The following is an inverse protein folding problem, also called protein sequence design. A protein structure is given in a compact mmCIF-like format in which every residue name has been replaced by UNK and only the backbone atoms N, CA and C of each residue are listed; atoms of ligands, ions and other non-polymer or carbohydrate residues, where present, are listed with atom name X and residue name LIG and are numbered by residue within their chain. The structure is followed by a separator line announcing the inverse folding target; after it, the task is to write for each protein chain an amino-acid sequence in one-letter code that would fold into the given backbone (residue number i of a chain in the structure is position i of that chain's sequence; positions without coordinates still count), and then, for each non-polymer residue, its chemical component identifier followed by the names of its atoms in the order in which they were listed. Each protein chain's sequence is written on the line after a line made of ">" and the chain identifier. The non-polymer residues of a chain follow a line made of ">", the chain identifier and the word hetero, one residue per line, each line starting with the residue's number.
data_IF_145720268895
#
_entry.id   IF_145720268895
#
_cell.length_a   1.000
_cell.length_b   1.000
_cell.length_c   1.000
_cell.angle_alpha   90.00
_cell.angle_beta   90.00
_cell.angle_gamma   90.00
#
_symmetry.space_group_name_H-M   'P 1'
#
loop_
_entity.id
_entity.type
_entity.pdbx_description
1 polymer ?
#
# COMPACT_ATOMS: atom_id res chain seq x y z
N UNK A 1 26.43 8.35 7.60
CA UNK A 1 25.42 8.93 7.06
C UNK A 1 24.31 8.42 6.08
N UNK A 2 25.18 7.19 5.38
CA UNK A 2 24.18 6.34 4.30
C UNK A 2 23.23 5.76 4.65
N UNK A 3 23.29 4.64 6.07
CA UNK A 3 22.26 3.98 6.89
C UNK A 3 20.90 5.04 7.25
N UNK A 4 21.68 6.39 8.04
CA UNK A 4 20.71 7.05 8.22
C UNK A 4 19.48 7.81 7.33
N UNK A 5 20.20 7.96 6.18
CA UNK A 5 19.04 8.38 5.17
C UNK A 5 18.15 7.03 4.29
N UNK A 6 19.15 5.79 4.23
CA UNK A 6 18.37 5.08 3.92
C UNK A 6 17.21 4.57 4.71
N UNK A 7 17.07 4.32 6.08
CA UNK A 7 16.28 4.23 6.98
C UNK A 7 14.97 5.58 7.17
N UNK A 8 15.05 6.65 6.82
CA UNK A 8 14.34 7.97 6.80
C UNK A 8 13.40 7.84 5.49
N UNK A 9 14.30 6.87 4.64
CA UNK A 9 14.06 6.84 3.03
C UNK A 9 12.73 5.90 2.90
N UNK A 10 13.04 4.68 3.81
CA UNK A 10 12.44 3.46 3.84
C UNK A 10 10.90 3.61 4.76
N UNK A 11 11.12 4.25 5.55
CA UNK A 11 10.04 4.91 6.61
C UNK A 11 9.03 5.84 5.88
N UNK A 12 9.83 6.99 5.21
CA UNK A 12 8.73 7.57 4.71
C UNK A 12 8.02 6.91 3.46
N UNK A 13 8.70 5.83 2.73
CA UNK A 13 8.10 5.25 1.70
C UNK A 13 7.04 3.96 2.53
N UNK A 14 7.40 3.66 3.68
CA UNK A 14 6.11 2.94 4.17
C UNK A 14 4.98 3.61 4.64
N UNK A 15 5.18 5.05 5.59
CA UNK A 15 4.03 6.00 5.57
C UNK A 15 3.74 6.20 3.90
N UNK A 16 4.06 6.28 3.07
CA UNK A 16 3.86 7.01 1.94
C UNK A 16 2.97 5.81 1.05
N UNK A 17 3.29 4.62 1.27
CA UNK A 17 2.17 3.52 1.02
C UNK A 17 1.17 3.14 1.65
N UNK A 18 1.54 3.32 2.84
CA UNK A 18 -0.20 3.12 3.82
C UNK A 18 -1.02 4.25 3.90
N UNK A 19 -0.62 5.33 3.35
CA UNK A 19 -1.58 6.87 3.49
C UNK A 19 -2.14 6.91 1.96
N UNK A 20 -1.52 6.22 0.49
CA UNK A 20 -1.80 6.08 -1.09
C UNK A 20 -2.39 4.53 -0.56
N UNK A 21 -2.50 3.91 0.32
CA UNK A 21 -3.40 2.59 -0.41
C UNK A 21 -4.25 2.88 0.91
N UNK A 22 -4.51 3.79 1.84
CA UNK A 22 -5.88 3.27 3.01
C UNK A 22 -6.76 4.37 2.17
N UNK A 23 -8.18 3.65 2.03
CA UNK A 23 -9.11 4.77 1.64
C UNK A 23 -9.89 5.56 2.44
N UNK A 24 -10.04 7.23 1.89
CA UNK A 24 -9.91 8.02 3.07
C UNK A 24 -11.78 8.09 3.68
N UNK A 25 -12.37 7.01 2.83
CA UNK A 25 -13.90 6.73 3.18
C UNK A 25 -14.22 5.05 3.61
N UNK A 26 -12.93 4.74 4.01
CA UNK A 26 -13.31 3.41 4.74
C UNK A 26 -13.42 2.48 3.48
N UNK A 27 -13.31 0.69 4.43
CA UNK A 27 -13.17 -0.33 3.02
C UNK A 27 -14.12 -0.48 2.45
N UNK A 28 -14.02 -0.51 1.10
CA UNK A 28 -15.79 -0.87 -0.02
C UNK A 28 -16.04 -2.34 0.66
N UNK A 29 -18.00 -2.13 0.95
CA UNK A 29 -18.05 -3.36 1.30
C UNK A 29 -18.66 -4.10 0.01
N UNK A 30 -18.04 -5.41 0.10
CA UNK A 30 -18.04 -6.26 -1.36
C UNK A 30 -19.22 -7.07 -1.85
N UNK A 31 -19.84 -6.45 -2.87
CA UNK A 31 -21.28 -6.96 -3.19
C UNK A 31 -20.98 -8.28 -3.65
N UNK A 32 -21.88 -9.36 -3.37
CA UNK A 32 -22.02 -10.68 -4.12
C UNK A 32 -21.63 -10.64 -5.49
N UNK A 33 -21.00 -11.80 -5.99
CA UNK A 33 -20.18 -11.88 -7.22
C UNK A 33 -21.54 -12.06 -8.12
N UNK A 34 -21.50 -11.46 -9.64
CA UNK A 34 -22.46 -10.83 -10.27
C UNK A 34 -22.45 -11.92 -11.31
N UNK A 35 -23.51 -12.59 -11.66
CA UNK A 35 -23.55 -13.59 -12.73
C UNK A 35 -23.32 -13.42 -14.08
N UNK A 36 -22.56 -14.31 -15.15
CA UNK A 36 -21.86 -13.85 -16.32
C UNK A 36 -22.88 -13.40 -17.37
N UNK A 37 -24.07 -13.53 -16.96
CA UNK A 37 -24.86 -13.04 -17.85
C UNK A 37 -25.14 -11.32 -17.48
N UNK A 38 -24.79 -10.53 -16.91
CA UNK A 38 -24.44 -9.21 -16.52
C UNK A 38 -23.70 -8.73 -17.50
N UNK A 39 -22.53 -9.34 -18.22
CA UNK A 39 -21.57 -8.85 -19.07
C UNK A 39 -20.29 -8.80 -18.40
N UNK A 40 -19.50 -8.24 -19.27
CA UNK A 40 -17.98 -8.20 -18.83
C UNK A 40 -17.56 -6.75 -17.87
N UNK A 41 -18.28 -5.70 -17.76
CA UNK A 41 -18.10 -4.76 -17.37
C UNK A 41 -18.47 -4.76 -15.74
N UNK A 42 -19.78 -5.36 -16.15
CA UNK A 42 -20.22 -5.73 -14.32
C UNK A 42 -19.09 -6.39 -13.50
N UNK A 43 -18.35 -7.80 -14.27
CA UNK A 43 -17.62 -8.81 -13.61
C UNK A 43 -16.56 -7.88 -13.11
N UNK A 44 -15.76 -7.02 -14.13
CA UNK A 44 -14.59 -6.28 -13.90
C UNK A 44 -14.82 -4.90 -12.87
N UNK A 45 -16.01 -4.52 -12.63
CA UNK A 45 -16.00 -3.52 -11.67
C UNK A 45 -16.24 -4.19 -10.30
N UNK A 46 -16.93 -5.39 -10.63
CA UNK A 46 -16.63 -6.28 -9.28
C UNK A 46 -15.43 -6.41 -8.86
N UNK A 47 -14.50 -7.63 -9.57
CA UNK A 47 -13.37 -7.75 -9.59
C UNK A 47 -12.34 -6.91 -9.11
N UNK A 48 -12.91 -5.15 -9.57
CA UNK A 48 -12.01 -4.17 -8.98
C UNK A 48 -12.24 -3.79 -7.33
N UNK A 49 -13.15 -3.97 -6.94
CA UNK A 49 -13.70 -3.93 -5.78
C UNK A 49 -13.68 -4.91 -4.77
N UNK A 50 -13.43 -5.67 -5.09
CA UNK A 50 -12.96 -7.41 -4.49
C UNK A 50 -11.33 -7.11 -4.25
N UNK A 51 -10.87 -6.58 -5.17
CA UNK A 51 -9.01 -6.39 -5.49
C UNK A 51 -9.18 -5.18 -4.28
N UNK A 52 -9.45 -4.45 -4.13
CA UNK A 52 -9.33 -2.88 -3.17
C UNK A 52 -9.88 -3.42 -2.36
N UNK A 53 -10.67 -3.92 -1.73
CA UNK A 53 -11.26 -4.78 -0.53
C UNK A 53 -10.54 -5.72 0.12
N UNK A 54 -9.88 -6.90 -0.59
CA UNK A 54 -9.28 -7.91 0.24
C UNK A 54 -7.79 -8.11 -0.32
N UNK A 55 -7.36 -7.53 -1.31
CA UNK A 55 -5.86 -7.70 -1.64
C UNK A 55 -4.67 -6.59 -1.23
N UNK A 56 -5.64 -5.33 -1.29
CA UNK A 56 -4.44 -4.14 -0.78
C UNK A 56 -5.18 -4.24 1.45
N UNK A 57 -5.46 -4.45 1.76
CA UNK A 57 -4.86 -4.47 3.03
C UNK A 57 -4.36 -5.79 3.29
N UNK A 58 -4.11 -6.70 2.70
CA UNK A 58 -3.28 -8.16 2.90
C UNK A 58 -2.20 -7.31 2.50
N UNK A 59 -1.61 -6.47 1.16
CA UNK A 59 -0.43 -6.10 0.91
C UNK A 59 -0.20 -4.74 1.49
N UNK A 60 -1.17 -4.21 2.21
CA UNK A 60 -0.28 -2.96 3.91
C UNK A 60 0.28 -4.09 4.52
N UNK A 61 -0.42 -4.88 4.92
CA UNK A 61 0.51 -5.61 6.22
C UNK A 61 1.83 -6.09 5.99
N UNK A 62 1.35 -6.46 4.66
CA UNK A 62 3.02 -6.88 3.99
C UNK A 62 3.88 -6.08 4.01
N UNK A 63 3.52 -5.15 3.26
CA UNK A 63 4.48 -3.54 2.75
C UNK A 63 5.11 -3.33 4.17
N UNK A 64 4.18 -3.59 5.41
CA UNK A 64 4.41 -2.92 6.64
C UNK A 64 5.50 -3.41 7.22
N UNK A 65 5.24 -5.21 7.43
CA UNK A 65 6.54 -5.94 8.07
C UNK A 65 7.57 -5.76 6.94
N UNK A 66 7.55 -6.29 5.39
CA UNK A 66 8.68 -5.51 5.15
C UNK A 66 9.71 -4.50 5.07
N UNK A 67 9.02 -2.80 5.69
CA UNK A 67 9.65 -2.09 6.14
C UNK A 67 9.81 -2.39 7.57
N UNK A 68 9.41 -3.02 8.42
CA UNK A 68 10.26 -3.60 9.98
C UNK A 68 11.13 -4.07 9.37
N UNK A 69 11.34 -5.18 8.70
CA UNK A 69 12.00 -5.80 8.47
C UNK A 69 13.42 -4.88 7.98
N UNK A 70 13.47 -4.10 6.89
CA UNK A 70 14.59 -3.24 6.43
C UNK A 70 14.49 -2.55 7.84
N UNK A 71 14.02 -2.21 8.42
CA UNK A 71 14.70 -0.71 9.45
C UNK A 71 15.47 -1.77 10.65
N UNK A 72 14.88 -3.17 11.16
CA UNK A 72 15.88 -3.55 12.08
C UNK A 72 17.01 -4.79 11.25
N UNK A 73 17.51 -5.15 10.31
CA UNK A 73 18.17 -5.34 9.42
C UNK A 73 19.17 -3.85 9.21
N UNK A 74 19.02 -2.63 9.07
CA UNK A 74 19.69 -1.47 8.90
C UNK A 74 20.15 -1.33 10.46
N UNK A 75 19.23 -1.25 11.72
CA UNK A 75 20.00 -1.27 13.47
C UNK A 75 21.02 -2.24 13.67
N UNK A 76 20.18 -4.06 13.07
CA UNK A 76 21.55 -5.09 13.55
C UNK A 76 22.75 -4.48 12.47
N UNK A 77 22.90 -4.29 11.28
CA UNK A 77 24.30 -3.69 10.64
C UNK A 77 25.15 -2.96 11.80
N UNK A 78 24.82 -1.41 11.86
CA UNK A 78 24.80 -0.56 13.14
C UNK A 78 25.64 -1.34 14.61
N UNK A 79 24.68 -2.32 14.97
CA UNK A 79 25.01 -2.62 16.40
C UNK A 79 25.02 -4.34 16.31
N UNK A 80 26.29 -4.23 17.12
CA UNK A 80 26.73 -5.96 17.45
C UNK A 80 25.69 -6.48 18.24
N UNK A 81 25.08 -5.37 18.88
CA UNK A 81 24.46 -6.20 20.66
C UNK A 81 22.61 -6.52 19.77
N UNK A 82 22.52 -5.68 18.91
CA UNK A 82 21.07 -6.16 18.20
C UNK A 82 21.34 -7.16 17.11
N UNK A 83 22.36 -7.83 16.64
CA UNK A 83 22.77 -8.80 16.10
C UNK A 83 23.15 -10.06 16.40
N UNK A 84 23.30 -9.99 18.06
CA UNK A 84 23.44 -11.10 18.52
C UNK A 84 21.79 -11.61 19.27
N UNK A 85 21.10 -10.75 19.16
CA UNK A 85 19.68 -11.42 19.61
C UNK A 85 18.32 -11.55 18.06
N UNK A 86 19.30 -10.78 17.00
CA UNK A 86 18.59 -11.41 15.70
C UNK A 86 19.71 -12.31 14.64
N UNK A 87 19.91 -13.49 15.42
CA UNK A 87 20.59 -14.33 14.63
C UNK A 87 20.15 -14.33 12.77
N UNK A 88 19.07 -14.52 12.81
CA UNK A 88 18.20 -14.56 10.54
C UNK A 88 19.39 -13.55 10.20
N UNK A 89 19.63 -12.24 10.68
CA UNK A 89 20.26 -11.35 10.15
C UNK A 89 21.80 -10.88 9.88
N UNK A 90 22.38 -12.18 10.56
CA UNK A 90 23.78 -12.96 10.35
C UNK A 90 23.81 -13.26 8.92
N UNK A 91 23.37 -13.67 8.33
CA UNK A 91 23.17 -14.90 6.85
C UNK A 91 23.35 -14.17 5.77
N UNK A 92 22.89 -13.18 5.69
CA UNK A 92 23.22 -11.46 4.70
C UNK A 92 24.31 -10.83 4.97
N UNK A 93 25.27 -10.83 3.62
CA UNK A 93 25.87 -9.12 4.55
C UNK A 93 25.40 -8.19 3.85
N UNK A 94 25.67 -7.14 4.99
CA UNK A 94 24.63 -5.71 5.29
C UNK A 94 25.39 -5.11 4.10
N UNK A 95 24.26 -4.82 3.02
CA UNK A 95 24.32 -4.26 2.35
C UNK A 95 24.00 -3.15 1.90
N UNK A 96 24.36 -2.36 3.09
CA UNK A 96 23.55 -1.42 3.00
C UNK A 96 23.56 0.19 2.21
N UNK A 97 24.52 -0.36 1.12
CA UNK A 97 24.29 0.93 -0.06
C UNK A 97 22.87 1.66 -0.44
N UNK A 98 22.74 2.12 -0.39
CA UNK A 98 21.85 2.88 -1.50
C UNK A 98 21.85 2.84 -2.40
N UNK A 99 21.10 2.20 -3.55
CA UNK A 99 21.24 1.80 -4.96
C UNK A 99 20.14 2.99 -5.73
N UNK A 100 20.23 3.60 -6.85
CA UNK A 100 20.10 4.42 -7.56
C UNK A 100 18.49 4.06 -7.97
N UNK A 101 18.01 2.80 -8.09
CA UNK A 101 16.76 2.15 -8.66
C UNK A 101 16.03 2.15 -7.21
N UNK A 102 16.41 1.85 -6.03
CA UNK A 102 16.20 2.43 -4.55
C UNK A 102 15.44 3.68 -4.39
N UNK A 103 16.29 4.92 -4.80
CA UNK A 103 15.95 6.18 -4.45
C UNK A 103 15.02 6.55 -5.85
N UNK A 104 14.90 6.67 -6.64
CA UNK A 104 14.13 6.38 -7.58
C UNK A 104 12.89 6.16 -7.36
N UNK A 105 12.89 4.82 -7.03
CA UNK A 105 11.19 4.42 -6.34
C UNK A 105 10.84 4.88 -5.25
N UNK A 106 11.34 5.09 -4.42
CA UNK A 106 11.41 6.13 -3.13
C UNK A 106 10.61 7.38 -3.28
N UNK A 107 11.46 8.47 -4.52
CA UNK A 107 10.58 9.68 -5.05
C UNK A 107 9.13 9.27 -5.32
N UNK A 108 9.25 8.46 -6.39
CA UNK A 108 7.85 8.15 -7.30
C UNK A 108 6.61 7.43 -6.25
N UNK A 109 6.95 6.84 -5.09
CA UNK A 109 6.31 6.38 -4.04
C UNK A 109 5.54 7.50 -3.28
N UNK A 110 6.69 8.39 -2.45
CA UNK A 110 6.46 9.42 -2.20
C UNK A 110 5.47 10.63 -2.96
N UNK A 111 6.00 10.63 -4.09
CA UNK A 111 5.35 11.69 -4.68
C UNK A 111 3.67 11.38 -5.46
N UNK A 112 3.68 10.40 -5.52
CA UNK A 112 2.61 9.44 -5.57
C UNK A 112 1.45 9.56 -4.46
N UNK A 113 1.88 9.40 -3.27
CA UNK A 113 1.29 9.11 -2.32
C UNK A 113 0.48 10.89 -1.90
N UNK A 114 1.71 11.57 -2.22
CA UNK A 114 1.08 13.54 -2.05
C UNK A 114 0.14 13.79 -3.22
N UNK A 115 0.39 12.93 -4.42
CA UNK A 115 -0.49 13.02 -5.28
C UNK A 115 -2.26 12.93 -5.18
N UNK A 116 -1.78 11.34 -4.44
CA UNK A 116 -3.42 10.73 -4.05
C UNK A 116 -3.85 11.24 -3.39
N UNK A 117 -3.17 12.19 -2.40
CA UNK A 117 -3.74 12.50 -1.04
C UNK A 117 -4.46 13.83 -1.41
N UNK A 118 -3.73 14.76 -2.53
CA UNK A 118 -4.14 16.11 -3.14
C UNK A 118 -4.98 15.92 -3.84
N UNK A 119 -5.79 14.88 -4.66
CA UNK A 119 -6.68 14.03 -5.30
C UNK A 119 -7.63 14.16 -4.24
N UNK A 120 -8.04 13.48 -3.12
CA UNK A 120 -8.27 13.12 -2.28
C UNK A 120 -9.37 14.33 -1.41
N UNK A 121 -8.12 15.01 -1.29
CA UNK A 121 -8.62 16.58 -0.61
C UNK A 121 -8.92 17.68 -1.51
N UNK A 122 -8.56 17.67 -3.28
CA UNK A 122 -9.34 18.12 -4.15
C UNK A 122 -10.79 17.83 -4.32
N UNK A 123 -11.33 16.08 -4.51
CA UNK A 123 -12.54 15.67 -4.84
C UNK A 123 -13.38 16.06 -3.24
N UNK A 124 -13.03 15.99 -2.66
CA UNK A 124 -13.40 16.41 -0.97
C UNK A 124 -14.68 15.85 -0.75
N UNK A 125 -15.88 16.05 -0.56
CA UNK A 125 -17.18 15.81 -0.53
C UNK A 125 -17.96 14.80 -1.68
N UNK A 126 -17.01 15.16 -3.04
CA UNK A 126 -17.78 15.03 -4.17
C UNK A 126 -17.12 13.30 -4.51
N UNK A 127 -15.64 12.99 -3.76
CA UNK A 127 -15.08 11.89 -3.29
C UNK A 127 -16.59 10.80 -3.24
N UNK A 128 -17.21 10.67 -3.28
CA UNK A 128 -18.10 9.69 -3.54
C UNK A 128 -17.60 8.57 -4.35
N UNK A 129 -16.72 7.25 -4.17
CA UNK A 129 -16.45 5.91 -4.39
C UNK A 129 -17.75 5.22 -4.94
N UNK A 130 -18.78 5.99 -5.08
CA UNK A 130 -20.24 5.43 -5.82
C UNK A 130 -19.82 4.35 -7.04
N UNK A 131 -19.18 3.59 -6.58
CA UNK A 131 -18.64 2.41 -7.65
C UNK A 131 -20.34 1.42 -7.31
N UNK A 132 -20.96 1.64 -6.19
CA UNK A 132 -22.47 1.25 -5.73
C UNK A 132 -23.37 1.87 -6.39
N UNK A 133 -23.22 2.78 -7.36
CA UNK A 133 -24.62 3.48 -7.79
C UNK A 133 -25.50 2.71 -9.06
N UNK A 134 -24.79 1.42 -9.71
CA UNK A 134 -25.32 0.43 -10.77
C UNK A 134 -25.80 -0.70 -10.12
N UNK A 135 -25.64 -0.89 -8.23
CA UNK A 135 -26.28 -1.77 -8.17
C UNK A 135 -27.42 -1.34 -7.31
N UNK A 136 -27.95 -0.01 -6.81
CA UNK A 136 -29.02 0.23 -6.42
C UNK A 136 -30.13 0.35 -7.05
N UNK A 137 -30.25 0.41 -8.40
CA UNK A 137 -30.64 0.78 -9.73
C UNK A 137 -31.29 -0.68 -9.94
N UNK A 138 -30.56 -1.47 -9.47
CA UNK A 138 -31.34 -3.10 -9.90
C UNK A 138 -32.55 -3.72 -8.77
N UNK A 139 -32.60 -2.89 -7.70
CA UNK A 139 -33.66 -3.44 -6.65
C UNK A 139 -35.06 -2.17 -6.92
N UNK A 140 -34.85 -1.42 -7.57
CA UNK A 140 -35.62 0.06 -7.91
C UNK A 140 -36.16 -0.62 -9.38
N UNK A 141 -36.24 -1.50 -9.86
CA UNK A 141 -36.50 -2.12 -11.15
C UNK A 141 -37.07 -3.19 -10.89
N UNK A 142 -37.75 -3.81 -10.23
CA UNK A 142 -38.27 -5.03 -9.61
C UNK A 142 -39.84 -4.87 -8.93
#
# INVERSE_FOLDING_TARGET
>A
MEAALKTVLVVMTGISYLVAFTPPNGDPRVPPRPPLSKGLIVQREWFFVFVVARVLPLQRIMYTIATLNECLFILASQNSSVQTLLPWTYRTQPKTGITTLFLVGSVISIVGAILRVACYRALGAGFTFEMVKAGKRSNDAS
#
